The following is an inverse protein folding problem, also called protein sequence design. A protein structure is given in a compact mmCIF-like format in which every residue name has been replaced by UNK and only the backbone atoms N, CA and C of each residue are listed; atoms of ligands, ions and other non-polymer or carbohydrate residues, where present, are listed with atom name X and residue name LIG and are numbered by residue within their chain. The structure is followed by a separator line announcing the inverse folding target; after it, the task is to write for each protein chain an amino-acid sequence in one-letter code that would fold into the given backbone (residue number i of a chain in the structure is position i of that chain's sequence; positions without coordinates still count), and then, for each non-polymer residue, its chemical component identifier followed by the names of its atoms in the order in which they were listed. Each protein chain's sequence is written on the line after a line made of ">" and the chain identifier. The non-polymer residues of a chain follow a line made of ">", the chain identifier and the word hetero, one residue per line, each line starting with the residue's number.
data_IF_089109184909
#
_entry.id   IF_089109184909
#
_cell.length_a   1.000
_cell.length_b   1.000
_cell.length_c   1.000
_cell.angle_alpha   90.00
_cell.angle_beta   90.00
_cell.angle_gamma   90.00
#
_symmetry.space_group_name_H-M   'P 1'
#
loop_
_entity.id
_entity.type
_entity.pdbx_description
1 polymer ?
#
# COMPACT_ATOMS: atom_id res chain seq x y z
N UNK A 1 18.46 14.96 22.97
CA UNK A 1 17.94 14.59 21.11
C UNK A 1 16.97 13.76 21.59
N UNK A 2 16.18 14.38 20.46
CA UNK A 2 14.19 13.39 19.97
C UNK A 2 15.04 12.08 19.71
N UNK A 3 15.07 10.79 20.12
CA UNK A 3 14.63 9.51 19.28
C UNK A 3 13.52 10.17 17.88
N UNK A 4 14.27 9.11 16.97
CA UNK A 4 13.55 8.79 15.76
C UNK A 4 12.22 7.87 16.34
N UNK A 5 11.17 8.40 15.66
CA UNK A 5 9.85 7.43 15.67
C UNK A 5 10.07 6.13 15.17
N UNK A 6 10.19 5.14 15.52
CA UNK A 6 9.81 3.71 14.67
C UNK A 6 8.84 3.97 14.10
N UNK A 7 9.03 2.96 13.01
CA UNK A 7 7.61 2.67 11.83
C UNK A 7 6.43 2.46 12.28
N UNK A 8 6.62 1.33 13.29
CA UNK A 8 5.27 1.46 14.74
C UNK A 8 4.47 2.36 14.52
N UNK A 9 5.68 3.22 15.49
CA UNK A 9 5.21 4.53 15.88
C UNK A 9 4.28 5.20 14.97
N UNK A 10 4.98 5.67 13.99
CA UNK A 10 4.65 6.41 12.30
C UNK A 10 3.22 5.85 12.14
N UNK A 11 2.87 4.43 12.18
CA UNK A 11 1.56 3.72 11.98
C UNK A 11 0.23 4.16 12.98
N UNK A 12 1.00 4.08 14.12
CA UNK A 12 -0.11 4.51 15.23
C UNK A 12 -0.72 5.28 15.01
N UNK A 13 0.28 6.50 14.43
CA UNK A 13 0.38 8.29 14.69
C UNK A 13 -0.89 8.84 13.38
N UNK A 14 -2.21 8.96 13.47
CA UNK A 14 -3.32 9.14 12.84
C UNK A 14 -3.06 10.42 12.40
N UNK A 15 -2.53 11.48 13.19
CA UNK A 15 -1.84 12.85 12.48
C UNK A 15 -3.50 13.57 11.96
N UNK A 16 -4.48 13.42 13.06
CA UNK A 16 -5.54 13.95 12.87
C UNK A 16 -6.32 13.59 11.58
N UNK A 17 -6.26 12.46 11.13
CA UNK A 17 -6.55 11.57 10.20
C UNK A 17 -7.58 10.13 10.20
N UNK A 18 -8.52 9.81 9.75
CA UNK A 18 -8.96 10.36 7.93
C UNK A 18 -9.45 11.56 7.84
N UNK A 19 -9.39 12.43 6.79
CA UNK A 19 -10.18 13.61 6.04
C UNK A 19 -10.22 13.69 5.09
N UNK A 20 -11.66 14.09 4.58
CA UNK A 20 -12.00 14.67 3.09
C UNK A 20 -12.12 15.72 2.96
N UNK A 21 -11.49 16.06 1.90
CA UNK A 21 -11.00 17.26 1.01
C UNK A 21 -11.89 17.93 -0.07
N UNK A 22 -12.44 18.69 -0.27
CA UNK A 22 -12.65 19.40 -1.61
C UNK A 22 -11.16 18.90 -2.75
N UNK A 23 -11.42 18.55 -3.53
CA UNK A 23 -10.16 18.68 -4.59
C UNK A 23 -9.68 20.26 -5.10
N UNK A 24 -8.59 20.55 -4.87
CA UNK A 24 -8.76 22.45 -5.38
C UNK A 24 -8.84 22.35 -6.80
N UNK A 25 -8.60 23.48 -7.14
CA UNK A 25 -8.45 24.16 -9.31
C UNK A 25 -6.96 23.37 -9.46
N UNK A 26 -6.15 23.70 -8.38
CA UNK A 26 -4.80 23.32 -8.91
C UNK A 26 -4.18 21.77 -9.08
N UNK A 27 -5.15 21.02 -8.22
CA UNK A 27 -5.46 19.45 -8.58
C UNK A 27 -6.38 18.97 -9.53
N UNK A 28 -7.64 19.46 -9.35
CA UNK A 28 -8.75 19.20 -10.52
C UNK A 28 -7.81 18.42 -12.00
N UNK A 29 -7.14 19.22 -12.18
CA UNK A 29 -6.06 18.68 -13.97
C UNK A 29 -5.79 17.56 -13.71
N UNK A 30 -5.03 16.77 -12.68
CA UNK A 30 -4.49 15.42 -12.27
C UNK A 30 -5.88 14.60 -11.55
N UNK A 31 -6.61 15.47 -10.92
CA UNK A 31 -7.58 14.86 -10.30
C UNK A 31 -8.77 14.00 -10.36
N UNK A 32 -9.19 15.23 -11.16
CA UNK A 32 -10.72 15.17 -11.69
C UNK A 32 -11.83 16.24 -10.57
N UNK A 33 -12.55 16.80 -10.41
CA UNK A 33 -13.75 17.39 -9.57
C UNK A 33 -13.87 16.21 -8.84
N UNK A 34 -14.39 17.00 -7.41
CA UNK A 34 -15.10 16.48 -6.48
C UNK A 34 -14.27 16.27 -5.07
N UNK A 35 -14.00 15.49 -4.32
CA UNK A 35 -13.76 15.21 -3.09
C UNK A 35 -12.14 14.17 -2.90
N UNK A 36 -11.49 14.19 -2.02
CA UNK A 36 -10.66 13.46 -2.05
C UNK A 36 -10.22 12.77 -0.86
N UNK A 37 -10.09 11.77 -0.19
CA UNK A 37 -9.76 10.97 1.09
C UNK A 37 -8.72 11.03 1.85
N UNK A 38 -7.84 11.61 2.95
CA UNK A 38 -6.36 11.48 2.86
C UNK A 38 -6.43 10.41 4.16
N UNK A 39 -6.03 9.21 3.97
CA UNK A 39 -6.68 8.16 4.71
C UNK A 39 -5.72 8.11 6.02
N UNK A 40 -6.08 7.58 7.36
CA UNK A 40 -5.21 7.32 8.30
C UNK A 40 -4.07 6.35 8.17
N UNK A 41 -3.09 6.04 8.11
CA UNK A 41 -2.13 5.26 8.26
C UNK A 41 -3.06 3.55 8.57
N UNK A 42 -3.77 3.80 9.58
CA UNK A 42 -3.88 2.47 10.56
C UNK A 42 -4.60 1.87 9.24
N UNK A 43 -5.64 3.07 8.26
CA UNK A 43 -6.68 1.91 7.07
C UNK A 43 -5.63 1.58 6.30
N UNK A 44 -4.75 1.81 5.85
CA UNK A 44 -3.85 1.59 4.81
C UNK A 44 -3.62 0.13 4.89
N UNK A 45 -3.08 -0.32 6.03
CA UNK A 45 -2.69 -1.19 6.64
C UNK A 45 -3.34 -2.05 7.09
N UNK A 46 -4.83 -2.13 7.72
CA UNK A 46 -6.06 -3.25 7.71
C UNK A 46 -6.70 -3.56 6.41
N UNK A 47 -6.41 -2.72 5.04
CA UNK A 47 -6.56 -3.17 4.24
C UNK A 47 -5.38 -4.32 3.60
N UNK A 48 -4.33 -3.77 3.70
CA UNK A 48 -3.41 -4.67 3.73
C UNK A 48 -3.28 -5.47 3.96
N UNK A 49 -3.41 -5.65 5.25
CA UNK A 49 -3.57 -7.32 5.99
C UNK A 49 -4.39 -8.14 5.32
N UNK A 50 -5.51 -7.49 4.86
CA UNK A 50 -6.85 -8.58 4.18
C UNK A 50 -6.52 -9.11 2.84
N UNK A 51 -5.56 -9.29 2.44
CA UNK A 51 -4.74 -9.70 1.06
C UNK A 51 -4.64 -11.22 1.44
N UNK A 52 -4.58 -12.40 1.14
CA UNK A 52 -4.23 -13.80 1.98
C UNK A 52 -3.52 -14.07 0.44
N UNK A 53 -2.72 -15.35 1.27
CA UNK A 53 -1.49 -15.68 0.42
C UNK A 53 -2.21 -16.07 -1.09
N UNK A 54 -1.25 -15.53 -2.09
CA UNK A 54 -1.43 -15.92 -3.82
C UNK A 54 -2.58 -14.65 -4.08
N UNK A 55 -2.90 -13.95 -3.41
CA UNK A 55 -3.75 -12.85 -3.78
C UNK A 55 -2.90 -11.51 -3.93
N UNK A 56 -3.35 -10.36 -4.61
CA UNK A 56 -2.72 -9.09 -4.81
C UNK A 56 -3.54 -8.13 -4.48
N UNK A 57 -3.05 -7.60 -4.30
CA UNK A 57 -3.77 -5.41 -4.12
C UNK A 57 -2.89 -4.45 -4.90
N UNK A 58 -3.15 -3.88 -5.90
CA UNK A 58 -2.51 -2.48 -6.19
C UNK A 58 -2.83 -1.40 -5.24
N UNK A 59 -2.34 -0.17 -4.93
CA UNK A 59 -2.46 0.79 -5.09
C UNK A 59 -3.63 1.53 -5.02
N UNK A 60 -4.35 1.09 -6.16
CA UNK A 60 -5.56 1.81 -7.06
C UNK A 60 -6.97 1.17 -5.96
N UNK A 61 -6.63 -0.04 -5.69
CA UNK A 61 -7.77 -0.93 -4.88
C UNK A 61 -7.74 -0.12 -3.92
N UNK A 62 -6.73 0.20 -2.94
CA UNK A 62 -6.55 0.26 -2.02
C UNK A 62 -7.24 2.25 -1.70
N UNK A 63 -7.04 2.70 -3.21
CA UNK A 63 -7.82 3.86 -2.42
C UNK A 63 -9.10 3.69 -2.92
N UNK A 64 -9.48 3.04 -4.01
CA UNK A 64 -10.91 2.43 -4.31
C UNK A 64 -11.82 2.30 -3.42
N UNK A 65 -11.37 1.65 -2.30
CA UNK A 65 -11.82 0.74 -1.13
C UNK A 65 -12.11 1.99 -0.09
N UNK A 66 -10.58 3.24 -0.27
CA UNK A 66 -11.04 4.49 0.83
C UNK A 66 -12.30 5.15 0.66
N UNK A 67 -12.28 5.50 -0.75
CA UNK A 67 -13.05 6.36 -1.38
C UNK A 67 -14.37 5.90 -1.24
N UNK A 68 -14.50 4.52 -1.42
CA UNK A 68 -15.75 4.22 -0.79
C UNK A 68 -16.40 4.70 0.29
N UNK A 69 -15.49 3.77 1.39
CA UNK A 69 -15.51 3.87 3.08
C UNK A 69 -15.94 5.38 3.08
N UNK A 70 -15.26 6.27 2.57
CA UNK A 70 -15.23 7.79 3.66
C UNK A 70 -16.33 9.13 2.61
N UNK A 71 -17.14 7.85 1.22
CA UNK A 71 -18.07 8.58 0.12
C UNK A 71 -17.27 9.94 -0.21
N UNK A 72 -16.23 9.52 -0.49
CA UNK A 72 -14.95 10.50 -1.25
C UNK A 72 -14.96 10.05 -3.16
N UNK A 73 -14.61 11.04 -3.69
CA UNK A 73 -14.63 10.84 -5.18
C UNK A 73 -13.10 9.83 -5.26
N UNK A 74 -12.08 9.99 -5.08
CA UNK A 74 -11.16 9.74 -4.62
C UNK A 74 -9.95 9.44 -3.60
N UNK A 75 -9.49 8.26 -3.59
CA UNK A 75 -8.14 8.05 -2.19
C UNK A 75 -7.04 9.19 -2.72
N UNK A 76 -6.41 9.74 -2.04
CA UNK A 76 -5.33 10.24 -2.07
C UNK A 76 -4.25 9.73 -2.54
N UNK A 77 -3.67 9.50 -3.79
CA UNK A 77 -2.73 8.79 -4.57
C UNK A 77 -1.28 8.43 -3.37
N UNK A 78 -0.99 10.39 -3.23
CA UNK A 78 0.36 10.24 -2.34
C UNK A 78 0.64 9.68 -1.36
N UNK A 79 -0.65 10.05 -0.40
CA UNK A 79 -0.45 9.64 1.76
C UNK A 79 -0.97 7.94 1.07
N UNK A 80 -1.58 7.20 0.36
CA UNK A 80 -2.24 6.28 0.42
C UNK A 80 -0.59 5.47 0.14
N UNK A 81 0.23 5.74 -0.88
CA UNK A 81 1.35 5.02 -0.78
C UNK A 81 2.70 5.50 -0.21
N UNK A 82 2.57 6.29 0.81
CA UNK A 82 3.60 6.86 2.29
C UNK A 82 2.90 5.52 3.29
N UNK A 83 1.82 5.66 3.22
CA UNK A 83 1.35 4.95 4.41
C UNK A 83 1.31 3.50 3.94
N UNK A 84 1.40 2.85 2.69
CA UNK A 84 1.60 1.41 2.56
C UNK A 84 3.18 1.77 2.72
N UNK A 85 3.84 2.67 2.47
CA UNK A 85 5.17 2.15 2.55
C UNK A 85 5.35 1.84 4.12
N UNK A 86 4.94 2.92 5.07
CA UNK A 86 5.35 2.60 6.45
C UNK A 86 4.66 1.74 6.83
N UNK A 87 3.82 1.09 6.27
CA UNK A 87 3.13 -0.54 7.10
C UNK A 87 4.15 -1.37 6.88
N UNK A 88 4.69 -1.59 5.26
CA UNK A 88 5.86 -2.48 5.07
C UNK A 88 6.70 -2.67 5.88
N UNK A 89 7.58 -0.87 6.16
CA UNK A 89 8.70 -1.09 7.29
C UNK A 89 8.07 -1.12 8.69
N UNK A 90 6.88 -1.17 8.90
CA UNK A 90 6.66 -1.66 10.62
C UNK A 90 6.06 -2.73 10.39
N UNK A 91 5.77 -3.93 9.32
CA UNK A 91 5.79 -5.23 9.60
C UNK A 91 7.47 -5.90 9.77
N UNK A 92 8.07 -5.20 9.10
CA UNK A 92 9.58 -5.57 9.20
C UNK A 92 10.49 -5.64 10.39
N UNK A 93 9.61 -4.56 11.39
CA UNK A 93 9.64 -4.21 12.90
C UNK A 93 8.86 -5.17 13.82
N UNK A 94 7.40 -5.41 13.34
CA UNK A 94 7.11 -6.75 14.03
C UNK A 94 8.07 -8.00 13.55
N UNK A 95 8.50 -8.27 12.99
CA UNK A 95 9.33 -9.88 12.57
C UNK A 95 10.24 -9.61 12.94
N UNK A 96 11.34 -8.30 13.61
CA UNK A 96 12.45 -8.32 14.02
C UNK A 96 12.13 -8.70 15.43
N UNK A 97 11.24 -8.67 16.12
CA UNK A 97 10.12 -9.20 17.73
C UNK A 97 10.00 -10.57 17.46
N UNK A 98 10.25 -10.89 16.57
CA UNK A 98 9.43 -12.58 16.13
C UNK A 98 7.87 -12.89 16.25
N UNK A 99 6.96 -11.69 15.52
CA UNK A 99 5.87 -11.44 15.49
C UNK A 99 5.58 -12.33 14.13
N UNK A 100 5.27 -13.20 14.12
CA UNK A 100 4.72 -14.37 12.89
C UNK A 100 3.30 -13.66 11.66
N UNK A 101 3.03 -13.05 12.60
CA UNK A 101 1.59 -12.52 11.86
C UNK A 101 1.66 -11.55 11.23
N UNK A 102 2.28 -10.67 10.50
CA UNK A 102 2.66 -9.56 10.09
C UNK A 102 1.92 -8.94 9.02
N UNK A 103 2.22 -7.84 8.47
CA UNK A 103 1.12 -7.24 7.15
C UNK A 103 2.25 -7.92 6.03
N UNK A 104 1.30 -8.73 5.26
CA UNK A 104 2.05 -8.89 4.21
C UNK A 104 2.35 -7.76 2.95
N UNK A 105 2.88 -7.36 3.33
CA UNK A 105 3.30 -5.95 2.45
C UNK A 105 3.74 -5.98 0.92
N UNK A 106 4.29 -7.46 0.90
CA UNK A 106 5.15 -7.74 -0.84
C UNK A 106 3.61 -8.20 -1.39
N UNK A 107 2.41 -8.34 -1.15
CA UNK A 107 1.25 -8.49 -1.61
C UNK A 107 0.79 -7.01 -1.93
N UNK A 108 1.13 -6.06 -1.80
CA UNK A 108 0.74 -4.56 -2.16
C UNK A 108 1.62 -4.07 -3.24
N UNK A 109 0.99 -3.86 -4.51
CA UNK A 109 1.45 -3.63 -5.88
C UNK A 109 1.55 -2.02 -6.02
N UNK A 110 2.73 -1.82 -6.62
CA UNK A 110 2.11 -0.45 -8.10
C UNK A 110 1.11 -0.52 -8.85
N UNK A 111 0.30 0.21 -9.50
CA UNK A 111 -0.18 0.36 -10.09
C UNK A 111 0.72 -0.39 -11.54
N UNK A 112 -0.37 -1.32 -12.57
CA UNK A 112 0.14 -2.37 -13.21
C UNK A 112 0.71 -3.35 -13.10
N UNK A 113 1.04 -3.75 -11.61
CA UNK A 113 1.39 -5.20 -11.60
C UNK A 113 2.52 -4.79 -11.17
N UNK A 114 3.29 -3.42 -10.77
CA UNK A 114 4.63 -3.57 -10.60
C UNK A 114 5.19 -3.87 -9.32
N UNK A 115 6.37 -4.24 -8.70
CA UNK A 115 7.01 -4.58 -7.68
C UNK A 115 7.29 -2.64 -7.01
N UNK A 116 7.23 -2.54 -5.69
CA UNK A 116 7.78 -1.49 -5.09
C UNK A 116 9.13 -1.76 -4.77
N UNK A 117 10.67 -1.13 -5.56
CA UNK A 117 11.42 -1.45 -4.85
C UNK A 117 11.97 -0.91 -3.57
N UNK A 118 11.08 0.15 -3.13
CA UNK A 118 11.41 0.69 -2.02
C UNK A 118 10.80 0.06 -0.51
N UNK A 119 10.16 -0.63 -0.52
CA UNK A 119 9.81 -1.97 0.13
C UNK A 119 11.26 -2.60 1.05
N UNK A 120 10.60 -3.16 2.28
CA UNK A 120 11.97 -3.75 2.52
C UNK A 120 12.45 -4.99 1.97
N UNK A 121 14.14 -4.93 1.86
CA UNK A 121 14.86 -6.01 1.18
C UNK A 121 14.77 -5.87 -0.45
N UNK A 122 13.87 -4.68 -0.76
CA UNK A 122 14.05 -4.10 -2.11
C UNK A 122 13.47 -5.47 -2.99
N UNK A 123 13.93 -5.53 -4.42
CA UNK A 123 12.91 -6.13 -5.08
C UNK A 123 13.66 -8.22 -4.91
N UNK A 124 14.60 -7.95 -4.59
CA UNK A 124 15.00 -9.90 -4.10
C UNK A 124 14.33 -9.80 -3.44
N UNK A 125 13.81 -9.34 -1.81
CA UNK A 125 13.04 -10.04 -1.14
C UNK A 125 11.69 -10.15 -1.58
N UNK A 126 11.28 -9.34 -2.31
CA UNK A 126 9.58 -9.08 -2.79
C UNK A 126 9.72 -10.11 -3.59
N UNK A 127 10.80 -10.53 -4.85
CA UNK A 127 10.25 -11.38 -5.62
C UNK A 127 10.32 -13.12 -4.69
N UNK A 128 11.62 -13.37 -3.59
CA UNK A 128 11.29 -14.60 -3.00
C UNK A 128 10.10 -14.63 -2.11
N UNK A 129 9.71 -14.07 -1.67
CA UNK A 129 8.11 -13.77 -1.40
C UNK A 129 7.23 -14.19 -1.66
N UNK A 130 6.92 -13.37 -3.15
CA UNK A 130 6.08 -13.90 -4.45
C UNK A 130 5.96 -14.67 -5.10
N UNK A 131 7.18 -15.07 -5.27
CA UNK A 131 7.14 -16.90 -5.92
C UNK A 131 7.01 -17.65 -5.27
N UNK A 132 7.81 -18.05 -3.51
CA UNK A 132 6.35 -18.57 -2.53
C UNK A 132 5.40 -18.70 -2.99
N UNK A 133 4.75 -17.80 -3.16
CA UNK A 133 3.36 -17.83 -2.98
C UNK A 133 2.56 -18.22 -4.56
N UNK A 134 3.69 -18.37 -5.63
CA UNK A 134 3.20 -19.04 -6.93
C UNK A 134 3.47 -18.23 -7.85
N UNK A 135 3.38 -16.92 -7.61
CA UNK A 135 3.81 -16.07 -8.77
C UNK A 135 4.87 -15.85 -9.56
N UNK A 136 4.69 -15.37 -10.84
CA UNK A 136 5.97 -15.32 -11.70
C UNK A 136 6.54 -13.82 -11.65
N UNK A 137 7.17 -13.58 -11.38
CA UNK A 137 7.84 -12.18 -11.69
C UNK A 137 8.97 -12.12 -12.87
N UNK A 138 8.07 -11.10 -14.18
CA UNK A 138 9.05 -10.89 -15.02
C UNK A 138 9.53 -9.00 -15.32
N UNK A 139 10.53 -9.10 -16.03
CA UNK A 139 11.38 -7.65 -16.27
C UNK A 139 10.57 -6.70 -17.61
N UNK A 140 9.85 -5.90 -17.26
CA UNK A 140 9.58 -5.08 -18.58
C UNK A 140 10.60 -3.33 -18.34
N UNK A 141 11.88 -3.79 -19.40
CA UNK A 141 12.42 -2.22 -19.13
C UNK A 141 12.92 -2.46 -17.99
N UNK A 142 12.85 -1.07 -17.11
CA UNK A 142 13.59 -0.84 -15.59
C UNK A 142 12.67 -2.23 -14.75
N UNK A 143 11.34 -1.82 -15.00
CA UNK A 143 9.94 -2.24 -14.13
C UNK A 143 10.19 -4.39 -13.75
N UNK A 144 9.87 -4.30 -12.83
CA UNK A 144 9.35 -5.99 -12.58
C UNK A 144 7.80 -5.92 -11.94
N UNK A 145 7.53 -6.59 -13.33
CA UNK A 145 6.02 -6.98 -12.73
C UNK A 145 5.64 -8.35 -12.34
N UNK A 146 4.31 -8.71 -12.12
CA UNK A 146 3.43 -9.72 -11.81
C UNK A 146 2.90 -9.82 -13.14
N UNK A 147 3.62 -11.27 -13.68
CA UNK A 147 2.51 -11.99 -14.77
C UNK A 147 1.45 -12.35 -14.73
N UNK A 148 0.22 -11.57 -14.96
CA UNK A 148 -0.93 -12.13 -14.95
C UNK A 148 -1.97 -11.41 -13.75
N UNK A 149 -1.34 -10.44 -13.08
CA UNK A 149 -1.55 -9.86 -11.72
C UNK A 149 -2.98 -9.45 -11.53
N UNK A 150 -4.09 -9.36 -12.66
CA UNK A 150 -4.85 -8.88 -12.45
C UNK A 150 -5.88 -10.33 -12.13
N UNK A 151 -5.02 -11.65 -12.57
CA UNK A 151 -6.27 -12.93 -12.26
C UNK A 151 -5.96 -13.40 -10.57
N UNK A 152 -5.38 -12.92 -10.24
CA UNK A 152 -5.13 -12.40 -8.73
C UNK A 152 -5.16 -11.24 -7.86
N UNK A 153 -5.61 -10.17 -8.26
CA UNK A 153 -6.29 -9.21 -7.25
C UNK A 153 -7.50 -9.68 -6.31
N UNK A 154 -7.36 -9.02 -5.28
CA UNK A 154 -8.83 -9.44 -4.13
C UNK A 154 -9.62 -8.57 -4.68
N UNK A 155 -10.84 -9.29 -4.34
CA UNK A 155 -12.10 -8.46 -4.38
C UNK A 155 -12.34 -8.26 -3.53
N UNK A 156 -12.56 -6.94 -2.96
CA UNK A 156 -13.08 -5.57 -1.58
C UNK A 156 -14.31 -5.43 -1.87
#
# INVERSE_FOLDING_TARGET
>A
LKAKKSWREKLADSKGLPKVEKITDKMSKRWGTGTVVIPAPKEVDEIMKKVPAGKLITINEIRQTLAKRHRATIGCPITTGIFAWISAYAAEEDAAEGKRNITPYWRTLKSGGELNEKYPGGIENLKIRLEAEGHTIIRKGKKYVILDYEKALIKL
#
